data_IF_225348461479
#
_entry.id   IF_225348461479
#
_cell.length_a   1.000
_cell.length_b   1.000
_cell.length_c   1.000
_cell.angle_alpha   90.00
_cell.angle_beta   90.00
_cell.angle_gamma   90.00
#
_symmetry.space_group_name_H-M   'P 1'
#
loop_
_entity.id
_entity.type
_entity.pdbx_description
1 polymer ?
#
# COMPACT_ATOMS: atom_id res chain seq x y z
N UNK A 1 -5.38 -5.57 56.45
CA UNK A 1 -4.12 -6.06 55.60
C UNK A 1 -4.41 -5.52 54.20
N UNK A 2 -3.45 -4.57 54.38
CA UNK A 2 -3.25 -3.78 52.86
C UNK A 2 -2.96 -5.22 52.02
N UNK A 3 -3.48 -5.95 51.03
CA UNK A 3 -2.86 -6.47 49.69
C UNK A 3 -2.40 -5.63 48.93
N UNK A 4 -1.08 -5.30 49.03
CA UNK A 4 -0.04 -5.38 48.01
C UNK A 4 -0.41 -5.34 46.39
N UNK A 5 -0.52 -4.51 45.42
CA UNK A 5 -0.84 -5.15 44.23
C UNK A 5 0.37 -6.20 43.57
N UNK A 6 -0.29 -7.37 43.03
CA UNK A 6 0.51 -8.50 42.70
C UNK A 6 2.17 -7.85 41.89
N UNK A 7 3.26 -7.99 42.33
CA UNK A 7 4.70 -7.58 41.41
C UNK A 7 4.33 -8.16 39.59
N UNK A 8 4.36 -6.71 39.32
CA UNK A 8 4.40 -6.80 37.86
C UNK A 8 5.39 -7.91 37.31
N UNK A 9 5.07 -8.90 36.70
CA UNK A 9 5.54 -10.02 36.48
C UNK A 9 7.08 -10.04 35.61
N UNK A 10 7.80 -10.41 36.50
CA UNK A 10 9.34 -10.57 35.20
C UNK A 10 9.65 -9.79 34.20
N UNK A 11 10.08 -9.04 33.98
CA UNK A 11 10.94 -9.08 32.58
C UNK A 11 10.30 -9.35 31.48
N UNK A 12 9.27 -8.24 30.94
CA UNK A 12 8.72 -8.40 29.54
C UNK A 12 10.08 -8.50 28.27
N UNK A 13 10.51 -9.87 28.06
CA UNK A 13 11.37 -10.16 27.13
C UNK A 13 10.93 -9.36 25.97
N UNK A 14 11.95 -8.51 26.17
CA UNK A 14 11.46 -7.30 24.24
C UNK A 14 11.20 -8.65 23.10
N UNK A 15 10.38 -8.01 22.83
CA UNK A 15 9.26 -9.09 21.27
C UNK A 15 9.86 -8.58 20.49
N UNK A 16 10.57 -7.65 20.33
CA UNK A 16 11.16 -6.68 18.89
C UNK A 16 12.64 -7.04 18.99
N UNK A 17 13.67 -7.33 18.00
CA UNK A 17 14.84 -7.43 18.06
C UNK A 17 15.38 -6.01 17.45
N UNK A 18 16.34 -5.55 17.75
CA UNK A 18 16.94 -4.66 17.39
C UNK A 18 17.88 -4.99 15.94
N UNK A 19 17.68 -5.62 14.97
CA UNK A 19 18.64 -6.05 13.52
C UNK A 19 19.35 -5.18 12.76
N UNK A 20 20.50 -5.35 12.52
CA UNK A 20 21.07 -4.36 11.84
C UNK A 20 20.96 -5.11 10.28
N UNK A 21 20.13 -5.31 9.42
CA UNK A 21 20.11 -5.96 8.24
C UNK A 21 20.09 -4.25 7.51
N UNK A 22 21.72 -4.40 6.74
CA UNK A 22 22.37 -3.09 6.31
C UNK A 22 21.33 -3.24 5.00
N UNK A 23 20.38 -1.92 5.15
CA UNK A 23 19.69 -1.15 3.98
C UNK A 23 20.48 -0.81 2.37
N UNK A 24 21.62 -1.64 1.82
CA UNK A 24 22.43 -1.44 0.66
C UNK A 24 22.10 -2.11 -0.76
N UNK A 25 21.87 -1.14 -1.73
CA UNK A 25 22.11 -1.85 -2.96
C UNK A 25 22.97 -2.81 -3.64
N UNK A 26 23.80 -3.38 -2.81
CA UNK A 26 24.40 -4.43 -3.43
C UNK A 26 23.79 -5.53 -3.84
N UNK A 27 22.38 -5.92 -3.19
CA UNK A 27 21.82 -7.16 -3.59
C UNK A 27 20.76 -7.32 -5.42
N UNK A 28 21.13 -5.11 -4.85
CA UNK A 28 19.98 -5.20 -6.39
C UNK A 28 20.72 -5.71 -7.52
N UNK A 29 21.96 -5.63 -7.76
CA UNK A 29 23.00 -6.09 -8.31
C UNK A 29 22.84 -7.27 -8.64
N UNK A 30 22.40 -8.47 -8.00
CA UNK A 30 22.40 -9.76 -7.79
C UNK A 30 21.36 -10.01 -7.92
N UNK A 31 20.28 -9.94 -9.34
CA UNK A 31 18.73 -10.67 -9.38
C UNK A 31 19.27 -12.73 -9.04
N UNK A 32 18.32 -13.20 -8.07
CA UNK A 32 18.03 -14.14 -8.07
C UNK A 32 18.96 -14.38 -6.56
N UNK A 33 19.60 -13.45 -5.97
CA UNK A 33 19.92 -13.84 -4.29
C UNK A 33 19.16 -14.30 -3.44
N UNK A 34 17.78 -14.19 -3.53
CA UNK A 34 17.39 -15.14 -2.39
C UNK A 34 17.02 -16.35 -2.55
N UNK A 35 17.15 -16.94 -3.93
CA UNK A 35 17.55 -18.08 -4.06
C UNK A 35 18.70 -19.28 -4.64
N UNK A 36 19.27 -20.06 -3.87
CA UNK A 36 20.46 -20.37 -4.00
C UNK A 36 20.86 -20.66 -5.40
N UNK A 37 20.12 -21.71 -6.49
CA UNK A 37 19.91 -22.04 -7.36
C UNK A 37 20.11 -20.91 -8.38
N UNK A 38 19.15 -19.95 -8.21
CA UNK A 38 19.11 -18.58 -9.07
C UNK A 38 20.35 -17.90 -8.97
N UNK A 39 20.76 -17.83 -8.21
CA UNK A 39 22.00 -16.67 -7.63
C UNK A 39 23.18 -17.14 -7.86
N UNK A 40 23.10 -18.62 -9.04
CA UNK A 40 24.42 -18.80 -9.78
C UNK A 40 24.41 -18.08 -10.82
N UNK A 41 23.00 -17.29 -11.63
CA UNK A 41 22.95 -16.70 -13.03
C UNK A 41 22.51 -17.61 -13.57
N UNK A 42 22.10 -16.83 -14.85
CA UNK A 42 21.12 -17.57 -16.20
C UNK A 42 21.63 -18.34 -17.01
N UNK A 43 21.89 -19.51 -17.09
CA UNK A 43 21.95 -20.16 -17.97
C UNK A 43 21.17 -20.59 -19.50
N UNK A 44 20.02 -20.73 -18.65
CA UNK A 44 18.64 -20.68 -19.40
C UNK A 44 17.98 -20.09 -19.52
N UNK A 45 17.01 -19.36 -20.88
CA UNK A 45 15.78 -18.71 -20.74
C UNK A 45 14.68 -18.73 -19.23
N UNK A 46 14.49 -19.84 -18.66
CA UNK A 46 13.98 -20.55 -17.64
C UNK A 46 13.97 -20.02 -16.53
N UNK A 47 15.41 -19.18 -16.44
CA UNK A 47 15.96 -18.81 -15.01
C UNK A 47 15.36 -17.03 -15.09
N UNK A 48 14.67 -16.42 -16.02
CA UNK A 48 14.33 -14.83 -15.86
C UNK A 48 13.07 -15.51 -15.76
N UNK A 49 12.40 -16.42 -15.56
CA UNK A 49 10.85 -16.76 -15.48
C UNK A 49 10.65 -17.41 -13.89
N UNK A 50 11.90 -18.40 -13.76
CA UNK A 50 11.61 -18.97 -12.19
C UNK A 50 11.99 -17.82 -11.23
N UNK A 51 13.12 -16.40 -11.66
CA UNK A 51 13.32 -15.29 -10.98
C UNK A 51 11.40 -14.50 -10.43
N UNK A 52 10.90 -14.40 -11.34
CA UNK A 52 9.99 -13.58 -11.15
C UNK A 52 8.66 -14.51 -10.38
N UNK A 53 8.76 -16.06 -10.56
CA UNK A 53 8.07 -17.04 -10.13
C UNK A 53 8.49 -17.29 -8.28
N UNK A 54 9.19 -17.08 -8.70
CA UNK A 54 10.03 -17.26 -6.90
C UNK A 54 9.77 -16.35 -6.15
N UNK A 55 9.55 -14.82 -6.68
CA UNK A 55 10.29 -13.92 -6.11
C UNK A 55 9.37 -13.52 -4.49
N UNK A 56 8.70 -13.58 -4.80
CA UNK A 56 7.64 -13.96 -3.35
C UNK A 56 7.40 -15.45 -2.50
N UNK A 57 7.68 -16.31 -3.40
CA UNK A 57 8.11 -17.74 -2.29
C UNK A 57 9.11 -17.30 -1.41
N UNK A 58 8.53 -16.74 -0.35
CA UNK A 58 9.36 -16.66 0.76
C UNK A 58 9.87 -18.14 1.72
N UNK A 59 9.30 -19.31 1.73
CA UNK A 59 9.67 -20.83 2.56
C UNK A 59 10.18 -20.93 1.40
N UNK A 60 10.53 -20.75 0.12
CA UNK A 60 11.48 -21.71 -0.50
C UNK A 60 13.18 -20.96 -0.55
N UNK A 61 12.69 -19.32 0.08
CA UNK A 61 14.02 -19.35 0.09
C UNK A 61 14.90 -18.84 1.69
N UNK A 62 14.17 -19.77 2.50
CA UNK A 62 14.68 -19.86 3.96
C UNK A 62 14.00 -20.98 4.86
N UNK A 63 14.20 -21.59 5.19
CA UNK A 63 12.86 -22.26 6.90
C UNK A 63 13.28 -21.89 7.82
N UNK A 64 13.94 -20.75 8.22
CA UNK A 64 13.61 -19.75 8.98
C UNK A 64 12.25 -19.09 9.00
N UNK A 65 11.09 -19.76 10.03
CA UNK A 65 9.60 -19.16 10.05
C UNK A 65 9.79 -17.55 10.57
N UNK A 66 10.63 -17.48 11.58
CA UNK A 66 10.63 -15.92 12.05
C UNK A 66 10.97 -14.85 10.64
N UNK A 67 12.14 -15.43 10.34
CA UNK A 67 12.64 -14.58 8.79
C UNK A 67 11.31 -14.74 7.93
N UNK A 68 10.57 -15.51 7.69
CA UNK A 68 9.59 -15.43 6.66
C UNK A 68 8.40 -14.35 6.88
N UNK A 69 8.26 -14.81 8.85
CA UNK A 69 6.93 -13.81 9.08
C UNK A 69 7.59 -12.01 9.17
N UNK A 70 8.82 -12.15 9.18
CA UNK A 70 9.55 -10.54 9.16
C UNK A 70 9.24 -10.06 7.58
N UNK A 71 9.48 -10.99 6.73
CA UNK A 71 9.67 -10.48 5.37
C UNK A 71 7.80 -10.47 4.73
N UNK A 72 7.28 -10.89 5.42
CA UNK A 72 5.32 -11.40 5.01
C UNK A 72 5.07 -9.94 5.63
N UNK A 73 5.14 -9.62 7.24
CA UNK A 73 4.99 -8.17 7.80
C UNK A 73 5.44 -7.18 7.10
N UNK A 74 6.58 -6.76 6.84
CA UNK A 74 7.01 -5.64 6.00
C UNK A 74 6.34 -5.55 4.25
N UNK A 75 6.40 -6.54 3.74
CA UNK A 75 5.46 -7.16 2.77
C UNK A 75 4.35 -6.19 2.48
N UNK A 76 3.40 -6.72 3.76
CA UNK A 76 2.37 -5.58 3.99
C UNK A 76 1.83 -4.53 4.33
N UNK A 77 2.51 -4.17 4.34
CA UNK A 77 3.43 -2.62 4.64
C UNK A 77 3.36 -1.66 3.23
N UNK A 78 5.18 -2.76 2.46
CA UNK A 78 4.80 -2.22 0.51
C UNK A 78 3.51 -2.31 0.16
N UNK A 79 2.48 -3.20 0.72
CA UNK A 79 1.31 -3.40 0.16
C UNK A 79 0.42 -2.05 0.21
N UNK A 80 0.14 -2.06 1.21
CA UNK A 80 -0.55 -0.96 2.32
C UNK A 80 -0.06 0.46 0.88
N UNK A 81 1.03 -0.09 1.05
CA UNK A 81 1.38 2.00 0.58
C UNK A 81 1.46 2.22 -0.42
N UNK A 82 1.00 0.72 -1.49
CA UNK A 82 0.29 1.31 -3.13
C UNK A 82 -0.69 0.97 -3.07
N UNK A 83 -1.78 0.99 -1.97
CA UNK A 83 -3.09 1.19 -2.19
C UNK A 83 -3.28 2.79 -1.69
N UNK A 84 -2.18 2.98 -0.56
CA UNK A 84 -2.28 4.43 -0.56
C UNK A 84 -2.05 5.58 -1.94
N UNK A 85 -1.04 4.99 -2.36
CA UNK A 85 -0.46 5.57 -3.91
C UNK A 85 -1.68 5.70 -4.56
N UNK A 86 -2.43 4.74 -5.09
CA UNK A 86 -3.28 4.78 -6.36
C UNK A 86 -4.72 5.01 -5.37
N UNK A 87 -5.02 4.98 -3.87
CA UNK A 87 -6.12 6.07 -3.38
C UNK A 87 -5.71 7.50 -3.86
N UNK A 88 -4.55 7.89 -3.34
CA UNK A 88 -4.09 9.22 -3.96
C UNK A 88 -4.24 9.53 -5.23
N UNK A 89 -3.81 9.05 -6.16
CA UNK A 89 -4.33 9.32 -7.40
C UNK A 89 -5.70 9.05 -7.75
N UNK A 90 -6.54 8.78 -6.97
CA UNK A 90 -7.67 8.91 -7.70
C UNK A 90 -8.21 10.43 -7.24
N UNK A 91 -7.97 10.45 -5.80
CA UNK A 91 -8.41 11.87 -5.44
C UNK A 91 -7.70 12.91 -6.44
N UNK A 92 -6.36 12.96 -6.69
CA UNK A 92 -5.71 13.83 -7.09
C UNK A 92 -6.30 13.70 -8.92
N UNK A 93 -6.43 12.78 -9.40
CA UNK A 93 -7.31 13.00 -10.62
C UNK A 93 -8.49 13.73 -10.43
N UNK A 94 -9.19 13.62 -9.29
CA UNK A 94 -10.86 13.93 -8.88
C UNK A 94 -10.67 15.58 -8.81
N UNK A 95 -9.13 16.02 -8.20
CA UNK A 95 -8.90 17.39 -7.79
C UNK A 95 -8.93 18.20 -8.97
N UNK A 96 -8.01 17.26 -9.83
CA UNK A 96 -7.18 18.43 -11.37
C UNK A 96 -7.71 18.12 -13.12
N UNK A 97 -8.60 16.99 -12.58
CA UNK A 97 -8.76 16.41 -14.70
C UNK A 97 -10.15 15.95 -14.06
N UNK A 98 -11.12 16.36 -13.55
CA UNK A 98 -12.48 15.82 -13.46
C UNK A 98 -13.47 16.73 -13.51
N UNK A 99 -14.80 16.40 -13.69
CA UNK A 99 -16.36 17.41 -13.54
C UNK A 99 -16.65 17.86 -12.20
N UNK A 100 -15.92 17.03 -11.46
CA UNK A 100 -16.41 16.97 -10.24
C UNK A 100 -17.40 18.36 -9.71
N UNK A 101 -17.05 18.69 -9.65
CA UNK A 101 -17.61 20.24 -9.41
C UNK A 101 -18.99 20.10 -9.95
N UNK A 102 -19.25 20.23 -11.57
CA UNK A 102 -20.11 20.17 -12.19
C UNK A 102 -20.96 18.92 -12.12
N UNK A 103 -20.42 17.99 -11.82
CA UNK A 103 -21.68 17.05 -11.52
C UNK A 103 -22.02 17.01 -10.57
N UNK A 104 -21.16 17.50 -9.59
CA UNK A 104 -22.44 17.65 -7.95
C UNK A 104 -23.46 18.71 -8.22
N UNK A 105 -23.68 19.76 -9.38
CA UNK A 105 -24.59 20.71 -9.44
C UNK A 105 -25.55 20.25 -10.16
N UNK A 106 -25.25 18.78 -10.96
CA UNK A 106 -26.38 18.33 -11.64
C UNK A 106 -26.06 16.59 -11.97
N UNK A 107 -26.31 15.76 -10.78
CA UNK A 107 -25.79 14.74 -10.61
C UNK A 107 -26.21 13.25 -11.65
N UNK A 108 -27.78 13.80 -11.75
CA UNK A 108 -28.76 12.98 -13.00
C UNK A 108 -28.59 13.11 -14.32
N UNK A 109 -27.90 14.27 -14.83
CA UNK A 109 -27.77 14.46 -16.50
C UNK A 109 -26.41 14.22 -16.44
N UNK A 110 -25.37 15.00 -15.74
CA UNK A 110 -23.85 15.56 -16.10
C UNK A 110 -23.76 13.61 -16.18
N UNK A 111 -22.37 13.24 -16.56
CA UNK A 111 -21.83 11.98 -16.10
C UNK A 111 -20.42 11.99 -15.49
N UNK A 112 -20.33 11.39 -14.77
CA UNK A 112 -18.69 11.73 -13.72
C UNK A 112 -17.54 11.11 -15.20
N UNK A 113 -16.40 11.99 -14.94
CA UNK A 113 -15.43 11.59 -15.65
C UNK A 113 -14.03 12.65 -14.94
N UNK A 114 -13.23 12.12 -14.74
CA UNK A 114 -11.86 12.38 -14.18
C UNK A 114 -10.28 11.83 -14.86
N UNK A 115 -10.33 11.51 -15.60
CA UNK A 115 -9.54 10.89 -17.14
C UNK A 115 -9.95 11.56 -18.43
N UNK A 116 -8.54 12.51 -18.33
CA UNK A 116 -8.58 13.35 -19.84
C UNK A 116 -7.77 12.61 -20.44
N UNK A 117 -7.36 12.75 -21.93
CA UNK A 117 -6.40 12.11 -23.16
C UNK A 117 -5.76 12.96 -23.68
N UNK A 118 -4.23 12.63 -23.57
CA UNK A 118 -3.34 14.04 -24.29
C UNK A 118 -4.13 14.04 -25.65
N UNK A 119 -4.04 15.13 -26.48
CA UNK A 119 -4.11 15.02 -28.04
C UNK A 119 -3.15 14.79 -29.12
N UNK A 120 -2.77 13.85 -29.31
CA UNK A 120 -1.75 13.20 -29.97
C UNK A 120 -2.19 11.56 -30.82
N UNK A 121 -1.71 11.56 -31.81
CA UNK A 121 -2.59 10.50 -32.52
C UNK A 121 -3.77 10.45 -32.81
N UNK A 122 -4.87 11.37 -32.55
CA UNK A 122 -6.52 11.37 -32.78
C UNK A 122 -6.74 10.60 -31.30
N UNK A 123 -6.33 10.40 -30.71
CA UNK A 123 -6.78 9.86 -29.60
C UNK A 123 -7.59 10.72 -28.53
N UNK A 124 -7.55 12.25 -28.62
CA UNK A 124 -8.54 12.78 -27.85
C UNK A 124 -9.89 12.67 -28.27
N UNK A 125 -10.49 11.61 -29.53
CA UNK A 125 -11.64 11.51 -29.54
C UNK A 125 -12.08 10.65 -28.69
N UNK A 126 -11.87 10.05 -27.95
CA UNK A 126 -11.30 9.47 -26.07
C UNK A 126 -12.19 10.41 -25.29
N UNK A 127 -11.80 11.64 -25.61
CA UNK A 127 -12.40 12.89 -24.62
C UNK A 127 -13.89 13.26 -25.16
N UNK A 128 -15.10 12.18 -25.02
CA UNK A 128 -16.62 12.58 -25.17
C UNK A 128 -16.88 13.73 -24.24
N UNK A 129 -18.07 14.07 -24.99
CA UNK A 129 -18.81 15.02 -24.12
C UNK A 129 -19.22 14.55 -22.96
N UNK A 130 -19.39 14.97 -22.14
CA UNK A 130 -20.04 14.02 -20.42
C UNK A 130 -20.59 15.15 -19.48
N UNK A 131 -21.03 16.38 -20.35
CA UNK A 131 -21.47 17.70 -19.84
C UNK A 131 -20.53 18.32 -18.84
N UNK A 132 -21.31 19.50 -18.29
CA UNK A 132 -21.23 20.62 -17.68
C UNK A 132 -19.61 21.31 -18.65
N UNK A 133 -19.64 21.20 -19.60
CA UNK A 133 -19.04 21.92 -20.77
C UNK A 133 -17.46 20.42 -20.17
N UNK A 134 -17.11 19.59 -19.93
CA UNK A 134 -15.75 18.96 -19.34
C UNK A 134 -15.49 17.98 -20.79
N UNK A 135 -15.21 17.79 -21.41
CA UNK A 135 -14.83 16.70 -22.50
C UNK A 135 -13.32 15.46 -21.61
N UNK A 136 -14.37 14.41 -21.76
CA UNK A 136 -13.05 13.37 -20.81
C UNK A 136 -13.78 11.76 -20.87
N UNK A 137 -13.14 10.97 -20.33
CA UNK A 137 -13.29 9.47 -20.15
C UNK A 137 -14.46 9.59 -19.10
N UNK A 138 -15.39 8.97 -19.78
CA UNK A 138 -16.48 8.74 -18.57
C UNK A 138 -16.37 7.42 -17.42
N UNK A 139 -15.78 7.76 -16.13
CA UNK A 139 -15.77 6.89 -15.08
C UNK A 139 -16.84 5.89 -14.80
N UNK A 140 -16.15 4.89 -14.16
CA UNK A 140 -17.66 3.67 -13.51
C UNK A 140 -17.44 3.35 -12.19
N UNK A 141 -16.56 3.85 -11.86
CA UNK A 141 -15.79 3.40 -10.31
C UNK A 141 -16.55 4.11 -9.27
N UNK A 142 -17.85 4.51 -9.28
CA UNK A 142 -18.38 4.94 -8.56
C UNK A 142 -18.17 6.24 -7.30
N UNK A 143 -16.90 6.42 -7.52
CA UNK A 143 -15.95 7.58 -6.87
C UNK A 143 -16.84 8.89 -6.59
N UNK A 144 -17.30 9.55 -7.80
CA UNK A 144 -18.15 11.06 -7.55
C UNK A 144 -19.36 10.70 -6.19
N UNK A 145 -19.83 9.27 -6.39
CA UNK A 145 -20.98 9.22 -5.48
C UNK A 145 -20.75 9.08 -4.20
N UNK A 146 -19.75 8.22 -3.98
CA UNK A 146 -18.96 8.13 -2.51
C UNK A 146 -18.45 9.35 -2.00
N UNK A 147 -17.67 10.47 -2.96
CA UNK A 147 -17.09 11.63 -2.16
C UNK A 147 -18.29 12.25 -1.96
N UNK A 148 -18.82 12.45 -2.41
CA UNK A 148 -20.69 12.69 -2.42
C UNK A 148 -21.05 12.85 -1.06
N UNK A 149 -21.34 11.22 -1.03
CA UNK A 149 -21.34 10.60 0.48
C UNK A 149 -20.57 11.08 1.50
N UNK A 150 -19.03 11.11 1.51
CA UNK A 150 -18.68 11.51 2.72
C UNK A 150 -18.44 13.18 2.49
N UNK A 151 -19.63 13.60 2.03
CA UNK A 151 -19.70 15.46 2.06
C UNK A 151 -18.97 16.11 1.17
N UNK A 152 -17.78 16.00 0.35
CA UNK A 152 -16.99 16.53 -0.19
C UNK A 152 -17.20 17.40 -1.08
N UNK A 153 -17.35 18.75 -1.14
CA UNK A 153 -18.56 19.70 -1.91
C UNK A 153 -17.43 20.50 -2.96
N UNK A 154 -15.43 20.59 -2.73
CA UNK A 154 -15.01 21.33 -3.89
C UNK A 154 -13.42 20.47 -3.86
N UNK A 155 -12.70 20.63 -5.15
CA UNK A 155 -11.58 20.38 -5.44
C UNK A 155 -10.69 20.33 -4.67
N UNK A 156 -10.97 21.25 -3.87
CA UNK A 156 -9.21 21.36 -2.73
C UNK A 156 -9.68 20.78 -2.26
N UNK A 157 -10.71 20.06 -1.60
CA UNK A 157 -10.66 19.03 0.07
C UNK A 157 -10.51 17.83 -0.85
N UNK A 158 -10.32 17.44 -2.48
CA UNK A 158 -9.93 16.32 -2.77
C UNK A 158 -8.32 16.09 -3.08
N UNK A 159 -7.70 17.55 -3.03
CA UNK A 159 -6.58 18.11 -3.10
C UNK A 159 -5.77 16.77 -2.21
N UNK A 160 -6.53 17.82 -0.76
CA UNK A 160 -5.86 17.65 0.74
C UNK A 160 -5.86 16.33 0.80
N UNK A 161 -7.28 15.70 0.65
CA UNK A 161 -6.71 14.11 1.00
C UNK A 161 -6.07 13.42 -0.20
N UNK A 162 -5.42 13.63 -1.40
CA UNK A 162 -4.68 13.28 -2.41
C UNK A 162 -3.83 13.15 -1.57
N UNK A 163 -3.23 14.39 -0.98
CA UNK A 163 -1.85 14.84 -0.22
C UNK A 163 -1.58 14.00 1.08
N UNK A 164 -2.73 13.83 1.87
CA UNK A 164 -2.90 12.90 3.02
C UNK A 164 -2.48 11.66 2.49
N UNK A 165 -2.86 10.90 1.79
CA UNK A 165 -2.80 9.88 1.48
C UNK A 165 -1.50 9.11 0.85
N UNK A 166 -0.69 10.16 0.07
CA UNK A 166 0.53 10.29 -0.24
C UNK A 166 1.70 10.45 0.95
N UNK A 167 1.41 10.77 2.05
CA UNK A 167 2.00 11.14 3.73
C UNK A 167 2.00 9.50 3.86
N UNK A 168 0.71 9.31 4.07
CA UNK A 168 0.32 7.80 4.31
C UNK A 168 0.96 6.96 3.87
N UNK A 169 1.38 6.89 2.52
CA UNK A 169 1.94 6.19 1.64
C UNK A 169 3.61 6.04 1.94
N UNK A 170 3.66 7.08 2.28
CA UNK A 170 5.72 7.44 2.87
C UNK A 170 5.46 6.80 4.16
N UNK A 171 4.54 6.93 5.08
CA UNK A 171 4.79 6.00 6.40
C UNK A 171 4.58 5.20 6.35
N UNK A 172 4.01 4.88 5.17
CA UNK A 172 3.77 2.78 5.17
C UNK A 172 4.81 1.88 4.49
N UNK A 173 5.54 2.90 3.29
CA UNK A 173 6.99 2.27 3.19
C UNK A 173 8.19 2.46 4.30
N UNK A 174 8.13 3.60 4.71
CA UNK A 174 9.01 3.64 6.03
C UNK A 174 8.97 2.36 7.08
N UNK A 175 7.45 2.31 7.55
CA UNK A 175 7.58 1.25 8.55
C UNK A 175 8.04 0.28 7.93
N UNK A 176 7.33 -0.59 6.68
CA UNK A 176 7.74 -1.56 6.44
C UNK A 176 9.45 -1.99 6.37
N UNK A 177 9.97 -0.55 6.19
CA UNK A 177 11.84 -0.70 6.24
C UNK A 177 12.21 -0.91 7.62
N UNK A 178 11.46 -0.25 7.80
CA UNK A 178 11.97 0.18 9.61
C UNK A 178 11.68 -1.53 10.60
N UNK A 179 10.75 -2.01 10.21
CA UNK A 179 9.86 -3.39 10.84
C UNK A 179 10.86 -4.27 10.29
N UNK A 180 11.25 -4.37 9.25
CA UNK A 180 12.82 -5.22 8.78
C UNK A 180 14.10 -5.26 8.64
N UNK A 181 14.79 -3.74 8.74
CA UNK A 181 15.88 -3.53 8.81
C UNK A 181 16.70 -3.08 10.43
N UNK A 182 15.65 -2.44 10.41
CA UNK A 182 15.90 -2.09 12.21
C UNK A 182 15.14 -2.28 13.67
N UNK A 183 13.75 -2.62 13.31
CA UNK A 183 13.05 -2.98 14.46
C UNK A 183 12.08 -4.28 14.25
N UNK A 184 13.11 -5.79 13.97
CA UNK A 184 12.23 -6.74 13.57
C UNK A 184 11.64 -7.61 14.40
N UNK A 185 10.24 -7.91 14.63
CA UNK A 185 9.88 -8.63 15.63
C UNK A 185 10.37 -9.65 15.62
N UNK A 186 10.16 -10.69 16.44
CA UNK A 186 10.15 -12.20 17.10
C UNK A 186 9.06 -13.30 16.78
N UNK A 187 9.28 -14.37 16.40
CA UNK A 187 8.49 -14.86 16.04
C UNK A 187 6.59 -15.22 17.33
N UNK A 188 7.49 -14.96 18.33
CA UNK A 188 6.45 -14.76 20.16
C UNK A 188 5.64 -14.33 19.46
N UNK A 189 6.01 -12.82 18.76
CA UNK A 189 5.08 -11.47 18.29
C UNK A 189 4.08 -11.94 17.78
N UNK A 190 4.49 -12.64 16.30
CA UNK A 190 3.79 -13.11 15.36
C UNK A 190 2.27 -13.86 15.68
N UNK A 191 2.79 -14.96 16.97
CA UNK A 191 1.76 -16.22 16.89
C UNK A 191 0.92 -15.66 18.34
N UNK A 192 1.01 -14.27 18.92
CA UNK A 192 0.38 -13.44 19.63
C UNK A 192 -1.33 -13.42 19.30
N UNK A 193 -1.77 -14.59 19.04
CA UNK A 193 -3.29 -14.43 17.95
C UNK A 193 -4.01 -13.87 19.21
N UNK A 194 -4.37 -13.53 20.63
CA UNK A 194 -4.87 -13.17 20.84
C UNK A 194 -5.11 -11.76 21.37
N UNK A 195 -4.26 -11.50 21.13
CA UNK A 195 -3.30 -9.97 21.39
C UNK A 195 -3.90 -9.24 19.78
N UNK A 196 -3.57 -10.31 19.02
CA UNK A 196 -3.67 -9.78 17.42
C UNK A 196 -5.84 -9.34 17.08
N UNK A 197 -6.13 -10.43 17.64
CA UNK A 197 -7.64 -10.58 17.70
C UNK A 197 -8.46 -9.59 18.43
N UNK A 198 -7.51 -9.02 19.70
CA UNK A 198 -8.73 -7.96 20.32
C UNK A 198 -8.06 -6.34 20.07
N UNK A 199 -7.10 -6.48 19.35
CA UNK A 199 -6.84 -4.95 18.53
C UNK A 199 -7.40 -4.69 17.20
N UNK A 200 -7.63 -6.07 16.89
CA UNK A 200 -8.27 -5.77 15.00
C UNK A 200 -9.36 -6.07 15.51
N UNK A 201 -11.00 -6.17 16.14
CA UNK A 201 -11.64 -6.41 16.67
C UNK A 201 -12.33 -5.28 17.30
N UNK A 202 -11.24 -4.79 18.15
CA UNK A 202 -12.06 -3.76 19.35
C UNK A 202 -10.88 -2.46 18.56
N UNK A 203 -10.29 -2.39 17.69
CA UNK A 203 -9.35 -1.10 17.43
C UNK A 203 -9.90 -1.21 15.91
N UNK A 204 -9.45 -1.98 15.33
CA UNK A 204 -9.53 -1.49 13.95
C UNK A 204 -10.50 -1.41 13.34
N UNK A 205 -11.21 -2.53 13.64
CA UNK A 205 -13.07 -1.94 12.71
C UNK A 205 -14.00 -1.47 14.03
#
# INVERSE_FOLDING_TARGET
>A
MTISPPERGSDAKSQVEKVDNPATFELFGKPGHFDRALAKGPKTTTWVWNLHANAHDFDAHTSDLQEVSRRIFSAHFGHLAVIFIWLSGAFFHGARFSNFSGWLADPTHVKPSAQVVWPIFGQEILNGDVGAGFHGIQITSGLFHMWRAWGITSETQLMALAIGALVMAGLMLNAGVFHYHKAAPKLEWFQNVESMLNHHLAGLL
#
